data_IF_781417998897
#
_entry.id   IF_781417998897
#
_cell.length_a   1.000
_cell.length_b   1.000
_cell.length_c   1.000
_cell.angle_alpha   90.00
_cell.angle_beta   90.00
_cell.angle_gamma   90.00
#
_symmetry.space_group_name_H-M   'P 1'
#
loop_
_entity.id
_entity.type
_entity.pdbx_description
1 polymer ?
#
# COMPACT_ATOMS: atom_id res chain seq x y z
N UNK A 1 13.16 7.42 26.24
CA UNK A 1 11.77 7.38 26.24
C UNK A 1 11.05 8.76 26.86
N UNK A 2 10.52 9.62 26.00
CA UNK A 2 9.99 10.69 26.99
C UNK A 2 8.65 10.70 27.49
N UNK A 3 8.05 10.28 29.13
CA UNK A 3 7.22 9.81 28.87
C UNK A 3 5.78 10.75 28.58
N UNK A 4 4.64 10.52 28.14
CA UNK A 4 3.23 10.69 27.20
C UNK A 4 3.27 12.43 27.68
N UNK A 5 2.57 12.54 29.58
CA UNK A 5 2.41 13.31 30.20
C UNK A 5 3.33 14.76 29.92
N UNK A 6 5.45 14.50 30.20
CA UNK A 6 5.71 15.34 29.64
C UNK A 6 6.06 15.47 28.49
N UNK A 7 5.47 14.83 27.52
CA UNK A 7 5.79 15.37 25.95
C UNK A 7 4.67 16.19 25.73
N UNK A 8 3.35 15.68 26.62
CA UNK A 8 2.23 16.66 26.23
C UNK A 8 2.41 18.55 26.72
N UNK A 9 2.97 18.65 27.71
CA UNK A 9 3.31 19.80 27.77
C UNK A 9 4.24 20.37 27.57
N UNK A 10 5.25 19.80 26.59
CA UNK A 10 6.27 20.46 25.75
C UNK A 10 6.00 20.98 24.60
N UNK A 11 4.91 20.04 23.93
CA UNK A 11 4.96 19.99 22.41
C UNK A 11 3.60 20.96 22.16
N UNK A 12 4.14 21.40 21.58
CA UNK A 12 3.63 22.49 20.48
C UNK A 12 2.00 22.26 19.50
N UNK A 13 2.34 20.69 19.40
CA UNK A 13 1.30 19.97 18.45
C UNK A 13 0.31 19.36 19.46
N UNK A 14 0.64 18.70 20.77
CA UNK A 14 -0.11 18.26 21.78
C UNK A 14 -1.21 19.34 22.35
N UNK A 15 -0.56 20.93 22.19
CA UNK A 15 -1.19 21.75 22.98
C UNK A 15 -2.31 22.40 21.46
N UNK A 16 -1.78 22.21 20.10
CA UNK A 16 -2.50 22.67 19.23
C UNK A 16 -3.51 22.48 18.99
N UNK A 17 -4.79 23.39 18.91
CA UNK A 17 -6.48 23.53 18.92
C UNK A 17 -6.88 22.34 17.68
N UNK A 18 -5.87 21.94 16.34
CA UNK A 18 -6.34 21.45 15.35
C UNK A 18 -5.36 20.44 15.19
N UNK A 19 -4.88 19.68 16.64
CA UNK A 19 -4.48 18.71 16.52
C UNK A 19 -4.56 17.12 16.12
N UNK A 20 -5.53 17.19 16.25
CA UNK A 20 -6.32 15.64 15.14
C UNK A 20 -6.20 15.81 13.59
N UNK A 21 -6.08 16.57 13.15
CA UNK A 21 -5.72 17.24 11.82
C UNK A 21 -4.19 17.20 11.37
N UNK A 22 -3.48 17.38 12.14
CA UNK A 22 -2.35 17.42 11.97
C UNK A 22 -1.84 16.00 11.94
N UNK A 23 -2.11 15.16 13.02
CA UNK A 23 -1.91 13.58 13.47
C UNK A 23 -2.55 13.27 11.71
N UNK A 24 -3.74 13.66 11.68
CA UNK A 24 -4.39 12.37 10.24
C UNK A 24 -3.39 13.12 8.83
N UNK A 25 -3.01 14.35 9.05
CA UNK A 25 -2.31 14.87 7.40
C UNK A 25 -1.19 13.73 7.35
N UNK A 26 -0.14 13.61 8.60
CA UNK A 26 1.24 13.00 8.87
C UNK A 26 0.56 11.33 8.66
N UNK A 27 -0.15 10.93 9.06
CA UNK A 27 -0.63 9.59 8.49
C UNK A 27 -1.37 9.24 7.22
N UNK A 28 -1.78 10.54 6.78
CA UNK A 28 -2.34 10.65 5.16
C UNK A 28 -1.00 10.68 4.11
N UNK A 29 0.13 10.64 4.75
CA UNK A 29 1.39 10.41 4.04
C UNK A 29 1.84 12.17 3.88
N UNK A 30 0.78 12.87 3.74
CA UNK A 30 0.87 14.97 3.34
C UNK A 30 2.38 14.99 4.15
N UNK A 31 3.21 15.30 3.25
CA UNK A 31 4.45 16.49 3.71
C UNK A 31 4.95 17.04 4.88
N UNK A 32 5.44 16.63 6.17
CA UNK A 32 5.67 16.92 7.02
C UNK A 32 6.05 18.62 6.96
N UNK A 33 6.99 18.61 6.16
CA UNK A 33 6.89 20.32 5.50
C UNK A 33 5.73 21.08 5.56
N UNK A 34 5.01 20.39 4.69
CA UNK A 34 4.11 20.89 4.17
C UNK A 34 3.03 21.28 5.48
N UNK A 35 2.87 20.17 6.12
CA UNK A 35 2.59 20.18 7.53
C UNK A 35 2.81 20.99 8.42
N UNK A 36 4.15 21.75 8.46
CA UNK A 36 4.51 22.25 9.47
C UNK A 36 4.15 23.72 8.93
N UNK A 37 4.43 23.92 7.47
CA UNK A 37 4.20 25.26 7.05
C UNK A 37 2.59 25.78 7.42
N UNK A 38 1.54 24.57 6.94
CA UNK A 38 0.36 25.14 7.27
C UNK A 38 -0.32 25.17 8.83
N UNK A 39 0.00 24.84 9.34
CA UNK A 39 -0.53 24.72 10.77
C UNK A 39 0.25 25.11 11.51
N UNK A 40 1.17 26.37 11.01
CA UNK A 40 2.49 27.54 12.26
C UNK A 40 3.26 26.71 12.62
N UNK A 41 3.76 25.43 12.53
CA UNK A 41 4.54 24.41 13.15
C UNK A 41 6.04 24.81 12.96
N UNK A 42 7.04 25.18 13.86
CA UNK A 42 8.19 25.53 13.87
C UNK A 42 9.03 25.34 12.58
N UNK A 43 8.97 23.64 12.40
CA UNK A 43 9.51 22.90 11.44
C UNK A 43 9.12 21.39 11.37
N UNK A 44 9.59 20.61 10.02
CA UNK A 44 9.34 19.02 10.17
C UNK A 44 9.74 18.76 11.36
N UNK A 45 10.97 18.79 11.89
CA UNK A 45 11.37 18.01 13.10
C UNK A 45 10.36 18.39 14.27
N UNK A 46 9.32 19.14 14.30
CA UNK A 46 8.37 19.30 15.40
C UNK A 46 7.36 18.22 15.23
N UNK A 47 6.74 17.90 14.32
CA UNK A 47 5.79 16.88 13.41
C UNK A 47 6.32 15.61 13.84
N UNK A 48 7.88 15.00 13.37
CA UNK A 48 8.32 13.99 13.55
C UNK A 48 8.66 13.78 15.20
N UNK A 49 9.13 14.55 16.04
CA UNK A 49 9.07 14.48 17.83
C UNK A 49 7.59 14.08 17.83
N UNK A 50 6.92 15.39 17.63
CA UNK A 50 5.34 14.71 17.98
C UNK A 50 5.09 13.07 17.40
N UNK A 51 5.20 12.82 16.15
CA UNK A 51 5.18 11.25 15.77
C UNK A 51 5.61 10.10 16.44
N UNK A 52 6.76 10.33 16.98
CA UNK A 52 7.36 9.23 17.67
C UNK A 52 6.99 9.05 18.56
N UNK A 53 6.75 10.57 19.92
CA UNK A 53 5.82 10.54 21.01
C UNK A 53 4.93 9.40 21.42
N UNK A 54 3.88 9.57 19.81
CA UNK A 54 2.27 9.21 19.94
C UNK A 54 2.44 7.79 19.42
N UNK A 55 3.80 7.49 18.83
CA UNK A 55 3.62 6.01 17.45
C UNK A 55 2.72 6.27 16.38
N UNK A 56 3.22 6.97 16.05
CA UNK A 56 2.52 7.73 14.82
C UNK A 56 2.68 6.72 13.38
N UNK A 57 3.89 6.53 13.46
CA UNK A 57 4.80 5.75 12.53
C UNK A 57 3.95 4.38 11.98
N UNK A 58 3.68 3.43 12.93
CA UNK A 58 2.97 2.46 12.53
C UNK A 58 1.86 2.55 11.70
N UNK A 59 0.58 3.64 12.11
CA UNK A 59 -0.62 3.94 11.56
C UNK A 59 -0.09 4.85 10.07
N UNK A 60 0.94 5.67 9.97
CA UNK A 60 1.12 5.92 8.72
C UNK A 60 1.50 5.34 7.98
N UNK A 61 2.02 4.09 8.40
CA UNK A 61 2.53 2.88 7.43
C UNK A 61 2.01 1.98 6.85
N UNK A 62 1.06 1.78 8.09
CA UNK A 62 -0.45 1.25 7.28
C UNK A 62 -1.18 1.71 6.43
N UNK A 63 -1.21 3.21 6.35
CA UNK A 63 -2.22 3.94 5.33
C UNK A 63 -1.11 4.05 3.98
N UNK A 64 -0.05 3.39 3.51
CA UNK A 64 0.65 2.99 2.67
C UNK A 64 -0.34 3.69 0.85
N UNK A 65 -1.29 3.26 1.10
CA UNK A 65 -2.67 3.17 0.12
C UNK A 65 -2.73 4.54 -0.01
N UNK A 66 -2.62 5.50 0.92
CA UNK A 66 -3.00 7.04 0.64
C UNK A 66 -2.17 7.50 0.08
N UNK A 67 -0.90 7.04 0.30
CA UNK A 67 0.43 7.79 -0.53
C UNK A 67 0.37 7.35 -2.22
N UNK A 68 0.17 6.09 -2.43
CA UNK A 68 0.24 5.46 -3.47
C UNK A 68 -1.01 5.70 -4.53
N UNK A 69 -2.35 6.31 -3.97
CA UNK A 69 -3.31 6.87 -4.60
C UNK A 69 -2.50 8.05 -4.86
N UNK A 70 -1.86 9.24 -4.22
CA UNK A 70 -1.25 10.57 -4.50
C UNK A 70 -0.76 10.47 -5.83
N UNK A 71 0.16 9.58 -5.70
CA UNK A 71 0.99 9.51 -6.69
C UNK A 71 0.24 9.00 -8.17
N UNK A 72 -0.56 7.93 -8.12
CA UNK A 72 -1.45 7.80 -8.99
C UNK A 72 -2.17 9.09 -9.46
N UNK A 73 -2.66 9.76 -8.92
CA UNK A 73 -3.76 11.13 -9.00
C UNK A 73 -2.39 11.75 -9.83
N UNK A 74 -1.18 12.37 -9.32
CA UNK A 74 -0.25 12.99 -10.12
C UNK A 74 0.72 12.20 -11.35
N UNK A 75 0.59 11.26 -11.70
CA UNK A 75 0.98 10.38 -12.43
C UNK A 75 0.69 10.73 -14.05
N UNK A 76 -1.41 11.47 -13.78
CA UNK A 76 -2.07 12.26 -15.08
C UNK A 76 -1.16 13.63 -15.21
N UNK A 77 -0.29 14.03 -14.56
CA UNK A 77 -0.37 15.61 -14.64
C UNK A 77 1.61 15.60 -15.16
N UNK A 78 2.31 15.00 -14.63
CA UNK A 78 3.48 14.82 -14.87
C UNK A 78 4.16 13.62 -15.97
N UNK A 79 5.17 13.40 -16.94
CA UNK A 79 5.77 12.63 -17.89
C UNK A 79 6.34 11.58 -16.97
N UNK A 80 5.44 10.66 -16.15
CA UNK A 80 5.77 9.26 -15.56
C UNK A 80 5.67 8.58 -16.26
N UNK A 81 7.61 7.86 -16.35
CA UNK A 81 7.50 6.80 -17.07
C UNK A 81 6.45 5.24 -17.11
N UNK A 82 5.58 5.15 -17.61
CA UNK A 82 4.44 4.25 -17.44
C UNK A 82 4.85 2.94 -16.83
N UNK A 83 6.13 3.00 -16.24
CA UNK A 83 6.99 1.67 -15.46
C UNK A 83 6.96 1.75 -13.96
N UNK A 84 6.78 3.64 -13.78
CA UNK A 84 6.74 3.91 -12.97
C UNK A 84 5.79 4.19 -11.91
N UNK A 85 4.60 3.70 -13.00
CA UNK A 85 3.14 3.92 -12.39
C UNK A 85 2.50 2.57 -12.42
N UNK A 86 3.16 1.48 -13.35
CA UNK A 86 2.99 -0.12 -13.56
C UNK A 86 3.75 -0.34 -11.50
N UNK A 87 5.01 -0.18 -11.89
CA UNK A 87 5.97 -0.43 -10.79
C UNK A 87 4.73 -0.21 -9.02
N UNK A 88 4.33 1.39 -8.71
CA UNK A 88 3.63 1.86 -7.65
C UNK A 88 2.37 1.28 -7.60
N UNK A 89 1.67 1.01 -8.45
CA UNK A 89 0.35 0.06 -9.07
C UNK A 89 0.72 -1.91 -8.11
N UNK A 90 1.97 -2.50 -8.65
CA UNK A 90 2.43 -3.83 -8.25
C UNK A 90 2.66 -3.68 -6.77
N UNK A 91 3.01 -2.47 -6.61
CA UNK A 91 3.49 -2.36 -4.97
C UNK A 91 2.51 -2.38 -3.94
N UNK A 92 1.17 -1.23 -4.76
CA UNK A 92 0.08 -1.34 -3.50
C UNK A 92 -0.61 -2.72 -3.56
N UNK A 93 -0.26 -3.71 -5.06
CA UNK A 93 -1.31 -5.03 -4.48
C UNK A 93 -0.60 -5.81 -4.02
N UNK A 94 -0.16 -5.55 -3.72
CA UNK A 94 0.96 -6.64 -2.37
C UNK A 94 0.94 -6.13 -1.19
N UNK A 95 0.50 -4.93 -0.73
CA UNK A 95 0.16 -4.26 0.26
C UNK A 95 -1.62 -4.89 1.21
N UNK A 96 -1.70 -5.80 1.89
CA UNK A 96 -2.67 -6.18 2.92
C UNK A 96 -3.38 -4.99 3.16
N UNK A 97 -4.31 -4.94 3.86
CA UNK A 97 -5.86 -4.35 4.42
C UNK A 97 -5.29 -3.56 5.96
N UNK A 98 -3.95 -4.08 6.96
CA UNK A 98 -3.11 -3.84 7.22
C UNK A 98 -1.58 -3.09 7.26
N UNK A 99 -1.65 -2.97 5.69
CA UNK A 99 -0.23 -2.36 5.49
C UNK A 99 1.14 -2.84 5.52
N UNK A 100 0.65 -4.54 5.44
CA UNK A 100 1.74 -4.88 5.55
C UNK A 100 2.24 -5.32 4.18
N UNK A 101 3.77 -6.10 3.84
CA UNK A 101 3.74 -6.12 2.72
C UNK A 101 3.20 -7.66 2.37
N UNK A 102 2.54 -8.33 1.72
CA UNK A 102 2.27 -9.51 1.93
C UNK A 102 3.27 -10.34 0.52
N UNK A 103 4.33 -10.50 0.77
CA UNK A 103 5.06 -11.31 -0.34
C UNK A 103 4.14 -12.41 -0.30
N UNK A 104 3.84 -12.66 -1.43
CA UNK A 104 2.64 -13.62 -2.56
C UNK A 104 3.74 -14.65 -2.54
N UNK A 105 4.27 -15.30 -1.36
CA UNK A 105 4.87 -16.48 -1.79
C UNK A 105 3.75 -17.54 -2.54
N UNK A 106 4.68 -17.84 -3.85
CA UNK A 106 3.75 -18.13 -5.11
C UNK A 106 2.66 -17.63 -5.68
N UNK A 107 3.31 -16.32 -5.69
CA UNK A 107 2.25 -15.71 -7.49
C UNK A 107 3.04 -16.51 -8.41
N UNK A 108 2.39 -17.51 -9.05
CA UNK A 108 2.28 -18.17 -10.62
C UNK A 108 2.42 -17.06 -11.17
N UNK A 109 4.02 -16.70 -11.86
CA UNK A 109 4.39 -15.63 -13.02
C UNK A 109 3.67 -16.63 -14.02
N UNK A 110 2.35 -16.27 -14.75
CA UNK A 110 1.65 -16.39 -15.61
C UNK A 110 2.86 -16.00 -17.29
N UNK A 111 3.20 -15.12 -17.25
CA UNK A 111 4.28 -15.23 -18.19
C UNK A 111 5.12 -16.28 -17.88
N UNK A 112 5.78 -16.86 -17.46
CA UNK A 112 6.45 -18.00 -16.78
C UNK A 112 5.88 -19.34 -17.35
N UNK A 113 4.77 -18.99 -17.01
CA UNK A 113 3.45 -20.37 -17.40
C UNK A 113 3.59 -20.68 -19.37
N UNK A 114 2.94 -19.16 -19.73
CA UNK A 114 3.20 -19.17 -21.56
C UNK A 114 4.50 -19.65 -21.80
N UNK A 115 5.43 -19.08 -21.35
CA UNK A 115 6.91 -19.74 -21.87
C UNK A 115 7.31 -21.47 -21.65
N UNK A 116 6.34 -21.92 -20.69
CA UNK A 116 6.66 -23.56 -20.80
C UNK A 116 5.35 -24.13 -21.66
N UNK A 117 4.65 -23.05 -22.15
CA UNK A 117 3.67 -24.36 -23.21
C UNK A 117 4.69 -24.36 -24.81
N UNK A 118 4.47 -25.46 -25.51
CA UNK A 118 4.89 -26.04 -26.72
C UNK A 118 4.19 -25.14 -27.80
N UNK A 119 4.94 -25.06 -28.91
CA UNK A 119 4.26 -24.54 -30.23
C UNK A 119 2.57 -24.55 -30.22
N UNK A 120 2.78 -26.25 -30.29
CA UNK A 120 1.34 -27.05 -30.68
C UNK A 120 0.06 -26.34 -29.71
N UNK A 121 0.70 -26.14 -28.11
CA UNK A 121 -0.46 -25.54 -27.63
C UNK A 121 -0.58 -23.86 -27.39
N UNK A 122 0.65 -23.52 -28.00
CA UNK A 122 0.14 -21.93 -28.41
C UNK A 122 -0.54 -21.40 -29.40
N UNK A 123 -0.44 -22.59 -30.87
CA UNK A 123 -1.31 -22.59 -32.01
C UNK A 123 -2.56 -22.91 -31.19
N UNK A 124 -2.95 -23.79 -30.76
CA UNK A 124 -4.20 -24.44 -29.85
C UNK A 124 -4.88 -22.92 -29.31
N UNK A 125 -3.96 -22.35 -28.03
CA UNK A 125 -4.30 -21.05 -27.62
C UNK A 125 -4.79 -19.73 -28.37
N UNK A 126 -3.59 -19.69 -29.55
CA UNK A 126 -4.27 -18.77 -30.60
C UNK A 126 -5.58 -19.13 -31.57
N UNK A 127 -6.05 -20.05 -31.84
CA UNK A 127 -7.04 -20.29 -32.91
C UNK A 127 -8.08 -20.37 -32.11
N UNK A 128 -8.37 -21.08 -30.82
CA UNK A 128 -9.91 -21.16 -29.94
C UNK A 128 -9.81 -20.66 -28.53
N UNK A 129 -8.85 -20.35 -28.20
CA UNK A 129 -8.50 -20.22 -26.71
C UNK A 129 -8.16 -21.08 -25.78
N UNK A 130 -7.59 -21.93 -26.32
CA UNK A 130 -7.86 -23.63 -25.50
C UNK A 130 -6.58 -23.47 -24.99
N UNK A 131 -6.56 -23.59 -23.13
CA UNK A 131 -5.25 -23.51 -22.32
C UNK A 131 -4.95 -25.42 -22.10
N UNK A 132 -3.70 -25.67 -22.21
CA UNK A 132 -3.66 -27.02 -21.34
C UNK A 132 -4.17 -27.39 -19.94
N UNK A 133 -4.13 -28.45 -19.90
CA UNK A 133 -4.88 -29.10 -18.56
C UNK A 133 -3.62 -28.87 -17.32
N UNK A 134 -2.46 -29.03 -17.78
CA UNK A 134 -1.44 -28.61 -16.57
C UNK A 134 -1.19 -27.17 -15.95
N UNK A 135 -2.03 -26.26 -17.06
CA UNK A 135 -1.89 -24.75 -16.92
C UNK A 135 -2.84 -24.21 -15.98
N UNK A 136 -4.11 -24.78 -16.64
CA UNK A 136 -4.91 -24.38 -15.26
C UNK A 136 -4.90 -25.19 -14.31
N UNK A 137 -4.61 -26.35 -13.92
CA UNK A 137 -4.58 -26.98 -12.61
C UNK A 137 -3.58 -25.71 -11.88
N UNK A 138 -2.16 -25.37 -12.81
CA UNK A 138 -1.25 -24.60 -11.63
C UNK A 138 -1.63 -23.22 -11.39
N UNK A 139 -2.56 -22.59 -12.30
CA UNK A 139 -3.40 -21.66 -11.88
C UNK A 139 -4.74 -21.94 -10.94
N UNK A 140 -5.02 -22.98 -10.78
CA UNK A 140 -6.28 -22.98 -10.13
C UNK A 140 -5.93 -23.56 -8.38
N UNK A 141 -4.78 -23.98 -8.49
CA UNK A 141 -4.25 -24.68 -6.90
C UNK A 141 -3.61 -23.61 -6.26
N UNK A 142 -4.21 -22.49 -6.42
CA UNK A 142 -3.52 -20.70 -5.97
C UNK A 142 -5.05 -20.43 -5.59
N UNK A 143 -6.15 -21.14 -5.74
CA UNK A 143 -7.67 -20.30 -4.98
C UNK A 143 -7.34 -20.18 -3.80
N UNK A 144 -8.53 -19.25 -3.40
CA UNK A 144 -7.98 -19.01 -1.52
C UNK A 144 -8.96 -19.63 -1.00
N UNK A 145 -8.79 -20.91 0.10
CA UNK A 145 -10.06 -21.07 0.90
C UNK A 145 -11.10 -20.39 0.67
N UNK A 146 -12.26 -20.83 0.26
CA UNK A 146 -13.85 -19.56 0.41
C UNK A 146 -14.15 -20.38 1.98
N UNK A 147 -14.60 -19.28 2.57
CA UNK A 147 -15.30 -19.14 4.30
C UNK A 147 -16.17 -19.97 4.26
N UNK A 148 -16.65 -21.27 4.25
CA UNK A 148 -17.87 -21.49 4.69
C UNK A 148 -19.04 -20.99 4.90
N UNK A 149 -20.67 -20.87 4.65
CA UNK A 149 -20.93 -20.06 4.52
C UNK A 149 -22.20 -21.07 5.65
N UNK A 150 -22.58 -20.52 6.41
CA UNK A 150 -23.97 -21.07 7.44
C UNK A 150 -23.45 -21.85 8.73
N UNK A 151 -23.26 -21.52 9.70
CA UNK A 151 -24.11 -21.50 10.96
C UNK A 151 -24.95 -20.37 11.32
N UNK A 152 -26.06 -20.64 11.17
CA UNK A 152 -27.27 -20.12 11.92
C UNK A 152 -28.67 -20.44 11.82
N UNK A 153 -29.56 -21.31 12.27
CA UNK A 153 -30.73 -21.27 12.90
C UNK A 153 -31.59 -22.36 12.99
#
# INVERSE_FOLDING_TARGET
>A
MVSVGRHEYGCKICSHKRRHEVERDFINWKSPALIAREYGLKDRSSVYRHAHALDLFPKRQRNVRAALEQIIERACEVDVNAAAVVSAVRTYASINSFGQWVERSEQVNLNELFERMTREELEAYARDATLPEWFTRTVGATAPHSPDPEGDS
#
